data_IF_937086014684
#
_entry.id   IF_937086014684
#
_cell.length_a   1.000
_cell.length_b   1.000
_cell.length_c   1.000
_cell.angle_alpha   90.00
_cell.angle_beta   90.00
_cell.angle_gamma   90.00
#
_symmetry.space_group_name_H-M   'P 1'
#
loop_
_entity.id
_entity.type
_entity.pdbx_description
1 polymer ?
#
# COMPACT_ATOMS: atom_id res chain seq x y z
N UNK A 1 5.96 1.13 -2.88
CA UNK A 1 6.65 1.36 -4.53
C UNK A 1 4.90 1.87 -5.25
N UNK A 2 4.56 2.45 -6.30
CA UNK A 2 3.63 2.33 -6.94
C UNK A 2 4.58 2.41 -8.22
N UNK A 3 4.46 1.17 -8.82
CA UNK A 3 4.76 0.97 -9.79
C UNK A 3 4.07 0.29 -10.77
N UNK A 4 3.30 1.06 -11.81
CA UNK A 4 2.16 1.20 -12.63
C UNK A 4 1.49 -0.04 -13.41
N UNK A 5 1.64 -1.30 -12.56
CA UNK A 5 0.94 -2.37 -12.95
C UNK A 5 1.79 -3.90 -12.24
N UNK A 6 3.13 -3.57 -11.36
CA UNK A 6 3.76 -4.79 -10.67
C UNK A 6 3.12 -5.37 -10.18
N UNK A 7 2.41 -4.59 -9.37
CA UNK A 7 1.51 -5.22 -8.28
C UNK A 7 0.05 -6.36 -8.96
N UNK A 8 -0.47 -5.94 -10.33
CA UNK A 8 -1.53 -6.54 -10.70
C UNK A 8 -0.76 -7.70 -11.09
N UNK A 9 0.65 -7.74 -12.01
CA UNK A 9 1.21 -8.82 -12.63
C UNK A 9 1.70 -10.16 -11.78
N UNK A 10 2.08 -9.83 -10.44
CA UNK A 10 1.77 -10.14 -8.96
C UNK A 10 1.02 -11.01 -9.06
N UNK A 11 -0.10 -10.00 -8.72
CA UNK A 11 -1.74 -10.71 -8.30
C UNK A 11 -1.86 -12.16 -9.09
N UNK A 12 -1.93 -11.69 -10.58
CA UNK A 12 -2.32 -12.41 -11.71
C UNK A 12 -1.37 -14.15 -11.60
N UNK A 13 -0.07 -13.50 -11.74
CA UNK A 13 0.54 -14.86 -11.70
C UNK A 13 0.73 -15.62 -10.53
N UNK A 14 0.37 -15.05 -9.24
CA UNK A 14 0.03 -15.79 -8.17
C UNK A 14 -0.97 -16.81 -7.84
N UNK A 15 -2.50 -15.59 -8.71
CA UNK A 15 -3.10 -16.43 -8.84
C UNK A 15 -3.50 -17.82 -9.18
N UNK A 16 -2.53 -17.71 -10.35
CA UNK A 16 -2.58 -18.84 -11.24
C UNK A 16 -1.86 -19.73 -10.80
N UNK A 17 -1.29 -19.64 -9.95
CA UNK A 17 -0.85 -20.98 -8.61
C UNK A 17 -1.41 -20.98 -7.49
N UNK A 18 -2.98 -20.20 -7.45
CA UNK A 18 -3.68 -20.61 -6.01
C UNK A 18 -2.62 -19.97 -5.23
N UNK A 19 -2.34 -19.14 -5.23
CA UNK A 19 -1.98 -18.47 -4.29
C UNK A 19 -3.15 -17.20 -3.98
N UNK A 20 -3.12 -16.68 -3.14
CA UNK A 20 -4.09 -15.44 -2.94
C UNK A 20 -2.66 -14.11 -1.98
N UNK A 21 -2.77 -13.09 -2.44
CA UNK A 21 -2.01 -12.02 -2.53
C UNK A 21 -2.80 -10.79 -1.88
N UNK A 22 -1.99 -10.05 -0.49
CA UNK A 22 -2.29 -8.57 -0.48
C UNK A 22 -1.32 -7.41 -0.58
N UNK A 23 -1.65 -6.97 -0.89
CA UNK A 23 -0.47 -5.76 -1.01
C UNK A 23 -0.73 -4.76 -0.15
N UNK A 24 0.12 -4.07 0.88
CA UNK A 24 0.08 -3.33 1.71
C UNK A 24 1.70 -2.19 1.60
N UNK A 25 0.99 -0.57 1.53
CA UNK A 25 1.72 -0.06 1.02
C UNK A 25 3.15 0.25 2.25
N UNK A 26 4.70 0.04 1.62
CA UNK A 26 5.87 -0.21 2.83
C UNK A 26 5.91 1.77 2.93
N UNK A 27 7.14 2.13 3.42
CA UNK A 27 7.32 3.62 3.21
C UNK A 27 7.94 3.38 2.23
N UNK A 28 7.78 4.64 1.50
CA UNK A 28 8.21 4.67 0.13
C UNK A 28 7.67 6.21 -0.34
N UNK A 29 8.33 7.26 -0.86
CA UNK A 29 7.82 8.72 -1.78
C UNK A 29 7.75 8.35 -3.17
N UNK A 30 6.97 9.37 -4.11
CA UNK A 30 7.38 8.73 -5.14
C UNK A 30 8.41 8.33 -6.16
N UNK A 31 9.66 9.37 -5.54
CA UNK A 31 11.16 8.99 -6.29
C UNK A 31 11.38 7.33 -6.18
N UNK A 32 11.16 6.73 -5.26
CA UNK A 32 10.93 5.31 -5.15
C UNK A 32 10.64 4.50 -5.96
N UNK A 33 9.68 4.85 -6.87
CA UNK A 33 8.85 4.34 -7.68
C UNK A 33 10.00 3.61 -9.30
N UNK A 34 9.56 2.42 -9.22
CA UNK A 34 10.44 1.29 -10.18
C UNK A 34 10.35 2.07 -12.04
N UNK A 35 11.34 2.13 -12.46
CA UNK A 35 10.75 2.70 -13.98
C UNK A 35 11.32 1.93 -14.89
N UNK A 36 11.64 0.70 -14.87
CA UNK A 36 11.98 -0.29 -15.65
C UNK A 36 11.70 -1.90 -15.81
N UNK A 37 10.77 -2.29 -16.95
CA UNK A 37 9.74 -2.91 -17.09
C UNK A 37 10.48 -4.44 -16.59
N UNK A 38 11.88 -4.58 -17.12
CA UNK A 38 12.72 -5.43 -16.88
C UNK A 38 13.12 -5.19 -15.30
N UNK A 39 13.25 -4.64 -14.89
CA UNK A 39 13.50 -4.54 -13.22
C UNK A 39 12.04 -5.42 -12.33
N UNK A 40 11.06 -5.13 -13.13
CA UNK A 40 9.61 -5.36 -12.88
C UNK A 40 9.27 -6.90 -12.95
N UNK A 41 9.60 -7.40 -14.06
CA UNK A 41 10.29 -8.95 -14.31
C UNK A 41 10.86 -9.52 -13.59
N UNK A 42 12.15 -9.23 -13.38
CA UNK A 42 13.57 -9.83 -12.61
C UNK A 42 12.23 -9.74 -11.14
N UNK A 43 11.51 -8.73 -10.86
CA UNK A 43 10.92 -8.99 -9.09
C UNK A 43 9.83 -9.93 -9.34
N UNK A 44 9.08 -10.11 -10.24
CA UNK A 44 8.22 -11.06 -10.30
C UNK A 44 8.62 -12.60 -10.38
N UNK A 45 9.68 -12.55 -11.11
CA UNK A 45 10.28 -13.92 -11.48
C UNK A 45 10.92 -14.40 -10.17
N UNK A 46 11.66 -13.48 -9.34
CA UNK A 46 12.14 -14.20 -7.97
C UNK A 46 10.98 -14.08 -6.95
N UNK A 47 10.20 -13.79 -7.25
CA UNK A 47 8.92 -13.92 -6.08
C UNK A 47 8.27 -14.92 -6.07
N UNK A 48 8.28 -15.66 -7.61
CA UNK A 48 7.43 -17.20 -8.14
C UNK A 48 7.92 -17.98 -7.78
N UNK A 49 9.54 -17.53 -7.60
CA UNK A 49 10.66 -18.83 -7.47
C UNK A 49 10.71 -19.37 -6.24
N UNK A 50 10.28 -17.97 -5.29
CA UNK A 50 10.58 -18.33 -3.86
C UNK A 50 9.17 -18.89 -3.29
N UNK A 51 7.88 -18.73 -3.99
CA UNK A 51 6.65 -19.20 -3.70
C UNK A 51 6.46 -21.04 -4.09
N UNK A 52 7.42 -21.39 -4.96
CA UNK A 52 7.33 -22.42 -5.60
C UNK A 52 8.75 -23.49 -5.21
N UNK A 53 9.56 -22.89 -5.12
CA UNK A 53 10.98 -23.53 -4.92
C UNK A 53 10.96 -23.47 -3.59
N UNK A 54 10.83 -22.33 -2.77
CA UNK A 54 11.47 -22.44 -1.15
C UNK A 54 10.14 -22.52 -0.76
N UNK A 55 9.49 -22.63 -0.73
CA UNK A 55 8.54 -22.83 0.79
C UNK A 55 8.46 -23.99 1.57
N UNK A 56 9.41 -25.13 1.16
CA UNK A 56 9.62 -26.26 2.23
C UNK A 56 10.95 -25.57 3.01
N UNK A 57 11.81 -24.29 2.47
CA UNK A 57 13.20 -24.17 3.20
C UNK A 57 12.91 -23.01 4.44
N UNK A 58 11.47 -22.18 4.43
CA UNK A 58 11.21 -21.44 5.29
C UNK A 58 10.55 -21.68 6.62
N UNK A 59 11.46 -21.00 7.49
CA UNK A 59 10.49 -21.29 9.31
C UNK A 59 9.25 -21.06 9.46
N UNK A 60 8.38 -21.72 9.19
CA UNK A 60 6.77 -21.08 10.04
C UNK A 60 6.53 -21.59 11.19
N UNK A 61 5.50 -20.61 11.69
CA UNK A 61 5.21 -20.08 12.98
C UNK A 61 3.69 -20.06 12.87
N UNK A 62 3.10 -21.03 13.74
CA UNK A 62 1.73 -21.19 13.99
C UNK A 62 1.17 -20.05 15.03
N UNK A 63 1.93 -19.04 15.71
CA UNK A 63 1.80 -18.06 16.37
C UNK A 63 1.90 -17.02 15.86
N UNK A 64 0.90 -15.96 16.51
CA UNK A 64 0.48 -14.57 16.47
C UNK A 64 0.09 -13.77 17.44
N UNK A 65 0.11 -12.97 17.76
CA UNK A 65 0.24 -11.33 18.75
C UNK A 65 -1.03 -10.87 18.41
N UNK A 66 -2.51 -10.54 19.55
CA UNK A 66 -3.36 -9.84 19.35
C UNK A 66 -2.42 -8.35 19.06
N UNK A 67 -3.40 -7.01 18.29
CA UNK A 67 -3.16 -6.27 17.88
C UNK A 67 -2.93 -5.44 19.03
N UNK A 68 -1.86 -4.59 19.15
CA UNK A 68 -1.42 -3.47 20.18
C UNK A 68 -1.77 -2.06 19.60
N UNK A 69 -2.51 -1.11 19.83
CA UNK A 69 -2.56 0.22 19.54
C UNK A 69 -1.04 1.45 20.44
N UNK A 70 -0.57 1.90 19.01
CA UNK A 70 0.45 2.86 19.68
C UNK A 70 -0.21 4.06 19.46
N UNK A 71 0.59 5.35 20.05
CA UNK A 71 0.02 7.02 19.47
C UNK A 71 1.38 7.15 19.59
N UNK A 72 1.15 8.28 19.05
CA UNK A 72 2.27 9.61 19.44
C UNK A 72 1.94 10.38 18.66
N UNK A 73 1.45 11.64 19.92
CA UNK A 73 0.64 12.73 18.75
C UNK A 73 -0.67 12.43 18.11
N UNK A 74 -0.71 13.01 16.75
CA UNK A 74 -1.80 12.53 16.10
C UNK A 74 -1.53 11.01 15.37
N UNK A 75 -0.26 11.00 15.43
CA UNK A 75 -0.15 9.57 14.93
C UNK A 75 -0.64 8.59 15.56
N UNK A 76 -1.06 7.28 15.02
CA UNK A 76 -1.40 6.05 15.23
C UNK A 76 -0.86 5.13 14.88
N UNK A 77 -0.12 4.36 15.81
CA UNK A 77 0.29 3.01 15.10
C UNK A 77 -0.95 1.47 15.31
N UNK A 78 -1.13 0.19 14.79
CA UNK A 78 -1.22 -1.03 15.39
C UNK A 78 -0.12 -1.86 14.93
N UNK A 79 0.60 -2.59 15.71
CA UNK A 79 1.25 -3.29 15.68
C UNK A 79 0.70 -4.80 16.07
N UNK A 80 1.02 -5.36 15.19
CA UNK A 80 0.60 -7.06 14.93
C UNK A 80 2.00 -7.73 14.71
N UNK A 81 2.06 -9.00 15.54
CA UNK A 81 3.20 -9.99 15.71
C UNK A 81 2.50 -10.83 14.76
N UNK A 82 2.79 -11.09 14.22
CA UNK A 82 2.49 -13.09 13.34
C UNK A 82 4.24 -13.61 13.22
N UNK A 83 4.21 -14.93 13.55
CA UNK A 83 5.38 -15.59 13.46
C UNK A 83 6.77 -14.33 14.22
N UNK A 84 7.83 -14.38 13.24
CA UNK A 84 8.78 -13.74 14.15
C UNK A 84 8.42 -12.09 13.81
N UNK A 85 7.66 -11.71 12.73
CA UNK A 85 7.55 -10.82 12.38
C UNK A 85 6.51 -9.84 12.87
N UNK A 86 6.47 -8.38 12.97
CA UNK A 86 6.33 -7.24 13.42
C UNK A 86 5.58 -6.90 12.17
N UNK A 87 4.40 -6.58 12.08
CA UNK A 87 3.30 -5.55 10.99
C UNK A 87 3.05 -4.01 12.06
N UNK A 88 3.85 -2.98 11.56
CA UNK A 88 3.30 -1.78 11.79
C UNK A 88 2.64 -1.03 11.34
N UNK A 89 0.98 -1.05 10.93
CA UNK A 89 0.00 0.12 10.16
C UNK A 89 0.06 1.09 10.88
N UNK A 90 0.26 2.21 9.99
CA UNK A 90 0.61 3.75 10.40
C UNK A 90 -0.08 4.65 9.97
N UNK A 91 -0.87 5.14 10.39
CA UNK A 91 -1.91 6.52 9.97
C UNK A 91 -1.95 7.19 10.74
N UNK A 92 -2.20 9.31 10.20
CA UNK A 92 -2.46 10.03 10.61
C UNK A 92 -3.84 10.62 10.80
N UNK A 93 -4.46 9.64 10.26
CA UNK A 93 -6.38 9.97 10.39
C UNK A 93 -6.48 10.44 12.10
N UNK A 94 -7.31 11.42 11.93
CA UNK A 94 -8.19 12.07 10.81
C UNK A 94 -7.57 13.45 10.31
N UNK A 95 -6.22 13.16 10.78
CA UNK A 95 -5.30 14.58 9.67
C UNK A 95 -4.83 13.81 8.58
N UNK A 96 -4.65 14.67 7.32
CA UNK A 96 -4.57 14.42 6.58
C UNK A 96 -2.92 13.37 6.27
N UNK A 97 -2.96 12.56 5.13
CA UNK A 97 -1.73 11.95 4.79
C UNK A 97 -1.21 11.88 3.41
N UNK A 98 -0.21 11.73 3.32
CA UNK A 98 0.81 11.28 1.98
C UNK A 98 1.71 10.26 2.38
N UNK A 99 2.11 10.15 1.39
CA UNK A 99 3.69 9.41 1.43
C UNK A 99 4.45 9.33 2.79
N UNK A 100 4.92 8.37 3.99
CA UNK A 100 5.93 8.52 4.40
C UNK A 100 7.33 7.99 3.94
N UNK A 101 7.93 8.84 3.91
CA UNK A 101 9.20 9.22 3.41
C UNK A 101 10.26 7.63 4.04
N UNK A 102 11.04 7.18 2.90
CA UNK A 102 11.92 5.69 3.71
C UNK A 102 12.95 6.18 4.43
N UNK A 103 13.40 7.05 4.41
CA UNK A 103 14.44 7.28 5.31
C UNK A 103 14.18 7.50 6.84
N UNK A 104 13.11 6.96 6.98
CA UNK A 104 12.13 7.36 8.62
C UNK A 104 12.63 5.68 8.98
N UNK A 105 12.52 5.27 7.97
CA UNK A 105 12.95 3.37 8.45
C UNK A 105 14.11 3.49 8.76
N UNK A 106 15.34 4.57 8.46
CA UNK A 106 16.19 4.32 9.25
C UNK A 106 16.89 4.75 11.04
N UNK A 107 15.86 4.85 11.53
CA UNK A 107 15.74 4.82 12.64
C UNK A 107 15.18 3.73 13.70
N UNK A 108 15.01 2.47 13.03
CA UNK A 108 14.90 1.07 13.48
C UNK A 108 16.13 0.09 12.78
N UNK A 109 16.45 -0.41 13.57
CA UNK A 109 17.25 -1.78 13.23
C UNK A 109 16.38 -2.89 13.30
N UNK A 110 15.52 -3.24 13.91
CA UNK A 110 14.84 -4.36 13.57
C UNK A 110 14.19 -4.77 11.99
N UNK A 111 15.17 -5.50 11.43
CA UNK A 111 14.42 -6.47 10.33
C UNK A 111 13.33 -6.93 10.14
N UNK A 112 12.48 -7.35 11.21
CA UNK A 112 11.48 -8.18 11.35
C UNK A 112 10.34 -6.72 12.13
N UNK A 113 10.26 -5.89 11.75
CA UNK A 113 9.51 -4.66 11.75
C UNK A 113 9.58 -4.30 10.83
N UNK A 114 8.40 -4.51 10.10
CA UNK A 114 7.44 -3.81 8.87
C UNK A 114 7.08 -2.87 9.19
N UNK A 115 7.28 -1.35 8.69
CA UNK A 115 6.40 -0.46 8.69
C UNK A 115 5.25 -0.50 7.22
N UNK A 116 3.95 0.06 7.83
CA UNK A 116 2.92 -0.07 6.63
C UNK A 116 2.25 1.41 6.51
N UNK A 117 2.83 2.40 5.76
CA UNK A 117 1.97 3.64 5.41
C UNK A 117 0.45 2.92 5.11
N UNK A 118 -0.35 3.01 5.82
CA UNK A 118 -2.20 3.16 5.92
C UNK A 118 -2.57 3.73 4.15
N UNK A 119 -1.65 5.13 4.51
CA UNK A 119 -1.92 5.95 2.83
C UNK A 119 -3.57 5.95 3.00
N UNK A 120 -4.35 6.43 4.23
CA UNK A 120 -5.63 6.24 3.95
C UNK A 120 -6.39 7.63 4.80
N UNK A 121 -5.99 8.54 4.26
CA UNK A 121 -6.60 10.44 4.64
C UNK A 121 -6.25 10.91 4.02
N UNK A 122 -6.20 11.23 3.01
CA UNK A 122 -6.20 12.07 2.17
C UNK A 122 -6.81 13.51 2.70
N UNK A 123 -5.95 14.23 1.83
CA UNK A 123 -6.20 15.87 2.10
C UNK A 123 -5.41 16.67 1.06
N UNK A 124 -6.19 17.77 0.50
CA UNK A 124 -5.77 18.54 -0.33
C UNK A 124 -5.04 19.62 -0.03
N UNK A 125 -4.84 19.56 1.37
CA UNK A 125 -4.27 20.77 2.10
C UNK A 125 -2.69 19.89 2.35
N UNK A 126 -2.52 18.85 2.21
CA UNK A 126 -1.11 17.87 3.09
C UNK A 126 -0.55 17.42 1.54
N UNK A 127 0.56 18.17 1.42
CA UNK A 127 1.13 17.80 0.12
C UNK A 127 2.20 16.34 0.31
N UNK A 128 3.07 17.02 1.72
CA UNK A 128 4.04 16.06 2.20
C UNK A 128 3.73 15.84 3.97
N UNK A 129 4.09 14.69 4.52
CA UNK A 129 4.15 15.15 6.12
C UNK A 129 5.25 15.72 6.51
N UNK A 130 4.35 16.82 7.43
CA UNK A 130 5.31 17.93 8.27
C UNK A 130 6.78 17.28 9.26
N UNK A 131 7.77 17.88 9.47
CA UNK A 131 8.65 17.50 10.12
C UNK A 131 8.24 16.70 12.04
N UNK A 132 7.07 17.27 12.33
CA UNK A 132 7.24 17.12 13.29
C UNK A 132 6.09 15.84 13.47
N UNK A 133 5.45 15.16 12.47
CA UNK A 133 4.85 14.01 12.58
C UNK A 133 5.21 13.36 11.86
N UNK A 134 6.88 13.75 10.92
CA UNK A 134 7.77 12.62 10.69
C UNK A 134 8.37 12.49 11.99
N UNK A 135 8.70 13.04 12.62
CA UNK A 135 9.55 12.66 13.89
C UNK A 135 8.86 12.13 15.34
N UNK A 136 7.50 11.84 15.12
CA UNK A 136 6.36 11.63 15.33
C UNK A 136 6.29 9.68 14.95
N UNK A 137 6.14 9.42 13.65
CA UNK A 137 6.48 8.09 13.00
C UNK A 137 7.78 7.66 13.94
N UNK A 138 8.67 8.17 13.59
CA UNK A 138 10.44 7.57 14.18
C UNK A 138 10.27 7.17 15.46
N UNK A 139 9.50 8.20 16.64
CA UNK A 139 9.35 7.34 17.64
C UNK A 139 8.77 6.31 17.99
N UNK A 140 7.13 6.39 17.14
CA UNK A 140 6.33 5.12 16.97
C UNK A 140 7.25 3.78 16.36
N UNK A 141 7.78 4.21 15.88
CA UNK A 141 8.69 2.76 15.22
C UNK A 141 9.72 2.70 15.83
N UNK A 142 10.33 2.97 16.81
CA UNK A 142 11.52 2.68 18.03
C UNK A 142 10.16 2.02 19.32
N UNK A 143 9.54 3.10 19.43
CA UNK A 143 8.34 2.50 20.34
C UNK A 143 8.06 0.73 19.86
N UNK A 144 7.30 0.76 18.73
CA UNK A 144 7.04 -0.84 18.24
C UNK A 144 8.30 -1.88 18.17
N UNK A 145 9.33 -0.99 17.93
CA UNK A 145 10.78 -2.40 18.33
C UNK A 145 11.11 -2.68 19.59
N UNK A 146 10.57 -1.77 20.44
CA UNK A 146 11.03 -1.77 22.19
C UNK A 146 10.11 -2.97 22.78
N UNK A 147 8.84 -2.65 22.28
CA UNK A 147 7.73 -3.64 22.49
C UNK A 147 8.09 -4.96 22.65
N UNK A 148 7.27 -5.57 24.00
CA UNK A 148 7.47 -7.09 24.07
C UNK A 148 6.06 -7.78 23.46
N UNK A 149 6.01 -8.38 22.22
CA UNK A 149 4.45 -8.88 22.26
C UNK A 149 5.09 -10.73 22.91
N UNK A 150 4.35 -10.88 24.00
CA UNK A 150 4.60 -11.96 24.64
C UNK A 150 3.58 -12.86 24.82
N UNK A 151 2.23 -12.19 24.33
CA UNK A 151 1.05 -12.64 24.13
C UNK A 151 1.00 -13.93 23.15
N UNK A 152 1.87 -14.82 22.60
CA UNK A 152 1.60 -15.48 21.66
C UNK A 152 0.28 -16.47 21.89
N UNK A 153 -0.48 -16.82 20.78
CA UNK A 153 -1.95 -17.51 20.50
C UNK A 153 -1.40 -18.30 18.91
N UNK A 154 -2.07 -19.38 18.73
CA UNK A 154 -2.56 -19.64 17.73
C UNK A 154 -3.32 -18.56 16.41
N UNK A 155 -2.31 -18.88 15.43
CA UNK A 155 -2.38 -17.98 14.18
C UNK A 155 -3.83 -19.24 13.50
N UNK A 156 -5.45 -18.30 13.85
CA UNK A 156 -6.28 -18.33 12.94
C UNK A 156 -6.58 -17.05 12.25
N UNK A 157 -6.59 -17.30 11.02
CA UNK A 157 -6.36 -16.85 10.10
C UNK A 157 -7.40 -16.62 8.64
N UNK A 158 -8.31 -15.93 8.28
CA UNK A 158 -8.76 -15.78 7.29
C UNK A 158 -8.64 -14.57 6.30
N UNK A 159 -8.97 -14.85 4.73
CA UNK A 159 -8.78 -13.89 3.85
C UNK A 159 -9.61 -13.93 2.97
N UNK A 160 -10.40 -13.19 2.40
CA UNK A 160 -11.19 -12.80 1.18
C UNK A 160 -10.92 -11.50 0.49
N UNK A 161 -11.47 -11.47 -1.14
CA UNK A 161 -11.34 -10.37 -1.91
C UNK A 161 -12.77 -10.13 -2.65
N UNK A 162 -13.43 -9.00 -2.95
CA UNK A 162 -14.16 -8.86 -3.26
C UNK A 162 -14.30 -7.34 -4.23
N UNK A 163 -14.85 -7.24 -5.96
CA UNK A 163 -14.28 -6.72 -6.46
C UNK A 163 -15.48 -5.40 -5.95
N UNK A 164 -15.21 -4.08 -6.37
CA UNK A 164 -15.97 -2.18 -6.31
C UNK A 164 -16.71 -3.00 -7.08
N UNK A 165 -17.57 -3.27 -7.57
CA UNK A 165 -18.82 -3.39 -8.93
C UNK A 165 -19.29 -1.65 -9.02
N UNK A 166 -19.63 -1.47 -10.31
CA UNK A 166 -20.07 -0.45 -10.22
C UNK A 166 -19.19 0.80 -10.81
N UNK A 167 -17.87 0.90 -10.12
CA UNK A 167 -17.16 1.55 -10.24
C UNK A 167 -15.49 1.12 -11.30
N UNK A 168 -15.33 1.85 -11.54
CA UNK A 168 -13.80 1.80 -12.80
C UNK A 168 -12.51 2.45 -12.18
N UNK A 169 -11.46 2.21 -12.80
CA UNK A 169 -10.47 3.31 -12.34
C UNK A 169 -10.17 4.95 -12.66
N UNK A 170 -11.50 5.05 -13.74
CA UNK A 170 -11.76 6.77 -13.69
C UNK A 170 -12.11 7.32 -12.49
N UNK A 171 -12.57 6.36 -12.15
CA UNK A 171 -14.01 6.86 -10.36
C UNK A 171 -12.40 6.58 -9.38
N UNK A 172 -11.76 6.34 -9.12
CA UNK A 172 -10.33 5.87 -8.37
C UNK A 172 -10.35 4.47 -7.61
N UNK A 173 -11.44 3.87 -7.85
CA UNK A 173 -11.36 2.17 -8.13
C UNK A 173 -10.99 1.01 -8.60
N UNK A 174 -9.44 1.00 -7.83
CA UNK A 174 -8.50 -0.18 -8.66
C UNK A 174 -9.15 -1.78 -9.06
N UNK A 175 -9.24 -2.68 -9.50
CA UNK A 175 -9.71 -3.75 -10.23
C UNK A 175 -9.43 -4.77 -9.51
N UNK A 176 -7.97 -4.49 -8.24
CA UNK A 176 -8.00 -5.44 -6.83
C UNK A 176 -9.55 -5.46 -6.20
N UNK A 177 -9.63 -4.30 -6.25
CA UNK A 177 -11.09 -3.88 -5.21
C UNK A 177 -10.76 -3.99 -3.16
N UNK A 178 -11.89 -4.80 -2.77
CA UNK A 178 -11.46 -4.85 -1.44
C UNK A 178 -11.23 -6.10 -1.12
N UNK A 179 -9.84 -6.47 -0.22
CA UNK A 179 -9.48 -7.22 0.45
C UNK A 179 -9.36 -7.20 1.62
N UNK A 180 -9.58 -8.32 2.41
CA UNK A 180 -9.80 -8.29 3.70
C UNK A 180 -8.97 -9.61 4.24
N UNK A 181 -8.02 -8.84 5.19
CA UNK A 181 -7.35 -10.04 6.10
C UNK A 181 -7.99 -10.20 7.60
N UNK A 182 -8.68 -11.42 8.22
CA UNK A 182 -9.08 -11.42 9.61
C UNK A 182 -7.86 -12.22 10.52
N UNK A 183 -7.85 -11.99 11.39
CA UNK A 183 -7.18 -12.96 12.74
C UNK A 183 -8.21 -12.53 14.05
N UNK A 184 -8.33 -13.99 14.42
CA UNK A 184 -8.90 -14.27 15.29
C UNK A 184 -8.62 -14.89 16.71
N UNK A 185 -8.47 -13.97 17.82
CA UNK A 185 -7.69 -14.02 18.80
C UNK A 185 -9.27 -14.34 20.05
N UNK A 186 -9.52 -15.72 20.49
CA UNK A 186 -10.32 -15.67 21.78
C UNK A 186 -11.06 -15.39 21.36
N UNK A 187 -12.00 -16.32 20.08
CA UNK A 187 -13.27 -15.34 19.62
C UNK A 187 -13.34 -14.53 19.31
N UNK A 188 -12.27 -13.05 19.04
CA UNK A 188 -12.35 -11.77 18.84
C UNK A 188 -11.61 -11.39 17.65
N UNK A 189 -12.52 -11.21 16.52
CA UNK A 189 -11.63 -10.77 15.48
C UNK A 189 -11.28 -9.43 15.25
N UNK A 190 -10.21 -9.25 14.50
CA UNK A 190 -9.26 -8.24 13.90
C UNK A 190 -9.36 -8.46 12.53
N UNK A 191 -9.30 -7.00 11.69
CA UNK A 191 -9.32 -7.47 10.71
C UNK A 191 -8.57 -5.71 9.94
N UNK A 192 -7.71 -6.06 8.81
CA UNK A 192 -6.61 -5.36 8.00
C UNK A 192 -7.85 -5.31 6.76
N UNK A 193 -8.40 -4.37 6.21
CA UNK A 193 -8.85 -3.57 4.89
C UNK A 193 -8.23 -3.36 4.02
N UNK A 194 -7.55 -3.44 3.00
CA UNK A 194 -7.08 -3.34 1.94
C UNK A 194 -7.75 -2.78 0.83
N UNK A 195 -7.90 -1.77 0.34
CA UNK A 195 -8.88 -0.79 -0.80
C UNK A 195 -7.51 -0.48 -1.88
N UNK A 196 -8.58 -1.10 -3.11
CA UNK A 196 -7.21 -0.89 -4.29
C UNK A 196 -7.52 0.38 -4.33
N UNK A 197 -6.68 1.28 -4.64
CA UNK A 197 -6.82 2.87 -5.04
C UNK A 197 -5.97 3.15 -4.63
N UNK A 198 -5.58 4.25 -4.77
CA UNK A 198 -4.19 5.57 -4.38
C UNK A 198 -4.31 5.62 -2.92
N UNK A 199 -5.35 6.52 -2.23
CA UNK A 199 -5.40 7.07 -0.86
C UNK A 199 -7.25 6.92 -0.94
N UNK A 200 -7.89 7.23 0.52
CA UNK A 200 -9.18 7.30 0.43
C UNK A 200 -9.30 8.57 1.13
N UNK A 201 -10.36 9.18 1.68
CA UNK A 201 -10.99 10.11 1.99
C UNK A 201 -11.33 9.62 3.55
N UNK A 202 -10.84 10.37 4.69
CA UNK A 202 -10.86 9.92 6.05
C UNK A 202 -12.22 9.57 6.38
N UNK A 203 -13.29 9.89 5.88
CA UNK A 203 -14.65 9.64 6.30
C UNK A 203 -14.83 8.00 5.34
N UNK A 204 -13.69 7.59 4.50
CA UNK A 204 -14.37 5.82 4.11
C UNK A 204 -13.55 5.09 4.76
N UNK A 205 -12.43 5.72 5.27
CA UNK A 205 -11.85 4.73 6.74
C UNK A 205 -12.89 4.74 7.89
N UNK A 206 -13.41 5.71 8.63
CA UNK A 206 -14.66 5.84 9.90
C UNK A 206 -15.92 4.88 9.56
N UNK A 207 -16.25 4.91 7.91
CA UNK A 207 -17.45 4.01 7.49
C UNK A 207 -17.31 2.48 7.79
N UNK A 208 -15.98 2.12 7.37
CA UNK A 208 -15.49 1.34 7.36
C UNK A 208 -15.24 0.68 8.68
N UNK A 209 -14.90 1.43 9.76
CA UNK A 209 -14.50 0.79 10.71
C UNK A 209 -15.13 0.64 11.93
N UNK A 210 -15.98 2.08 11.62
CA UNK A 210 -17.31 1.87 12.27
C UNK A 210 -18.48 0.56 12.13
N UNK A 211 -18.80 0.20 11.00
CA UNK A 211 -19.61 -1.02 10.90
C UNK A 211 -18.94 -2.07 11.31
N UNK A 212 -17.37 -2.33 10.93
CA UNK A 212 -16.67 -4.29 11.44
C UNK A 212 -16.74 -3.94 12.97
N UNK A 213 -16.66 -2.46 13.75
CA UNK A 213 -16.88 -2.40 15.21
C UNK A 213 -18.32 -2.98 15.67
N UNK A 214 -19.30 -2.56 14.88
CA UNK A 214 -20.52 -2.71 15.30
C UNK A 214 -21.21 -4.19 15.00
N UNK A 215 -20.03 -4.67 14.33
CA UNK A 215 -20.07 -6.41 14.32
C UNK A 215 -19.12 -6.90 15.27
N UNK A 216 -18.88 -6.49 16.17
CA UNK A 216 -17.71 -6.99 17.34
C UNK A 216 -16.82 -7.27 17.06
N UNK A 217 -15.58 -6.36 15.58
CA UNK A 217 -13.98 -6.70 15.70
C UNK A 217 -13.34 -5.57 16.66
N UNK A 218 -12.56 -6.00 17.30
CA UNK A 218 -12.06 -5.21 18.03
C UNK A 218 -11.05 -4.55 17.59
N UNK A 219 -10.39 -4.81 16.81
CA UNK A 219 -9.65 -3.93 15.86
C UNK A 219 -9.74 -4.02 14.41
N UNK A 220 -9.66 -2.79 14.02
CA UNK A 220 -9.69 -2.60 12.58
C UNK A 220 -9.14 -1.77 12.00
N UNK A 221 -8.27 -1.71 11.03
CA UNK A 221 -7.62 -0.87 10.17
C UNK A 221 -7.94 -1.00 8.40
N UNK A 222 -7.41 0.47 8.25
CA UNK A 222 -8.00 0.87 6.86
C UNK A 222 -6.24 0.73 5.77
N UNK A 223 -6.05 0.37 5.19
CA UNK A 223 -5.00 1.04 3.95
C UNK A 223 -5.66 1.10 2.36
N UNK A 224 -4.75 1.83 1.80
CA UNK A 224 -4.83 1.16 0.50
C UNK A 224 -3.74 0.96 -0.02
N UNK A 225 -3.46 0.59 -1.35
CA UNK A 225 -2.69 -0.45 -2.00
C UNK A 225 -1.76 0.30 -2.40
N UNK A 226 -1.81 1.97 -2.80
CA UNK A 226 -0.90 2.99 -3.89
C UNK A 226 -0.63 2.04 -5.42
N UNK A 227 -1.40 1.65 -6.08
CA UNK A 227 -1.38 0.75 -7.32
C UNK A 227 -0.58 1.74 -8.00
N UNK A 228 -0.97 3.16 -8.15
CA UNK A 228 -0.88 4.27 -9.10
C UNK A 228 -1.49 3.64 -10.65
N UNK A 229 -2.34 2.92 -10.74
CA UNK A 229 -3.32 2.29 -12.06
C UNK A 229 -4.60 2.71 -12.19
N UNK A 230 -4.64 3.77 -10.70
CA UNK A 230 -5.90 4.78 -10.82
C UNK A 230 -5.20 5.93 -11.49
N UNK A 231 -4.14 6.24 -11.46
CA UNK A 231 -3.06 7.75 -11.50
C UNK A 231 -3.42 8.38 -12.83
N UNK A 232 -3.19 9.38 -13.60
CA UNK A 232 -2.88 10.09 -14.36
C UNK A 232 -4.05 9.98 -15.96
N UNK A 233 -5.00 9.09 -15.30
CA UNK A 233 -6.22 8.92 -15.99
C UNK A 233 -7.56 10.04 -16.41
N UNK A 234 -6.89 11.27 -15.76
CA UNK A 234 -7.65 11.84 -16.11
C UNK A 234 -6.96 13.38 -16.21
N UNK A 235 -7.10 14.20 -17.69
CA UNK A 235 -6.82 15.50 -17.79
C UNK A 235 -6.54 16.99 -16.90
N UNK A 236 -5.85 17.00 -16.30
CA UNK A 236 -6.34 18.34 -15.32
C UNK A 236 -6.43 18.02 -13.78
N UNK A 237 -6.13 19.22 -12.93
CA UNK A 237 -5.80 18.42 -11.08
C UNK A 237 -4.95 17.81 -11.22
N UNK A 238 -5.42 16.62 -10.33
CA UNK A 238 -4.74 15.69 -9.24
C UNK A 238 -4.06 14.67 -10.35
N UNK A 239 -5.06 14.44 -11.20
CA UNK A 239 -5.23 13.26 -12.52
C UNK A 239 -5.68 12.10 -11.74
N UNK A 240 -6.36 11.56 -10.37
CA UNK A 240 -7.33 11.04 -9.84
C UNK A 240 -7.91 11.30 -8.84
N UNK A 241 -9.00 10.23 -8.76
CA UNK A 241 -10.06 9.89 -7.31
C UNK A 241 -9.68 9.65 -6.17
N UNK A 242 -9.31 9.97 -5.10
CA UNK A 242 -9.58 9.54 -3.55
C UNK A 242 -10.41 8.62 -3.46
N UNK A 243 -10.31 7.39 -3.06
CA UNK A 243 -11.60 6.46 -2.83
C UNK A 243 -12.71 7.53 -1.76
N UNK A 244 -13.73 7.94 -1.92
CA UNK A 244 -14.63 8.37 -1.46
C UNK A 244 -14.58 9.97 -2.26
N UNK A 245 -14.07 10.07 -2.59
CA UNK A 245 -14.49 11.38 -3.77
C UNK A 245 -15.73 11.14 -4.68
N UNK A 246 -15.39 10.05 -5.31
CA UNK A 246 -16.71 9.40 -6.59
C UNK A 246 -17.78 8.59 -5.86
N UNK A 247 -16.64 7.46 -5.68
CA UNK A 247 -17.27 6.49 -5.16
C UNK A 247 -17.64 6.76 -3.23
N UNK A 248 -18.84 6.03 -3.52
CA UNK A 248 -19.46 6.53 -2.23
C UNK A 248 -18.73 5.66 -1.19
N UNK A 249 -18.46 6.24 0.31
CA UNK A 249 -17.65 5.73 1.43
C UNK A 249 -18.68 4.68 1.44
N UNK A 250 -19.97 4.66 1.72
CA UNK A 250 -21.37 3.73 2.55
C UNK A 250 -20.78 2.71 1.18
N UNK A 251 -20.88 2.36 0.05
CA UNK A 251 -20.40 1.33 -1.34
C UNK A 251 -19.26 0.54 -0.88
N UNK A 252 -18.03 1.23 -0.48
CA UNK A 252 -16.97 0.91 -0.43
C UNK A 252 -16.75 0.01 1.37
N UNK A 253 -17.82 1.03 2.20
CA UNK A 253 -18.02 0.06 3.09
C UNK A 253 -19.02 -1.16 3.46
N UNK A 254 -19.95 -1.09 2.66
CA UNK A 254 -20.68 -2.32 2.29
C UNK A 254 -19.87 -3.51 1.47
N UNK A 255 -18.85 -3.68 0.76
CA UNK A 255 -17.99 -4.25 0.13
C UNK A 255 -16.94 -4.91 1.15
N UNK A 256 -16.04 -3.91 2.02
CA UNK A 256 -15.25 -4.07 3.18
C UNK A 256 -16.17 -4.66 4.06
N UNK A 257 -17.42 -4.88 4.46
CA UNK A 257 -18.25 -5.38 5.25
C UNK A 257 -18.18 -6.57 5.13
N UNK A 258 -18.85 -7.31 3.78
CA UNK A 258 -19.04 -8.47 2.79
C UNK A 258 -17.69 -9.22 3.15
N UNK A 259 -16.10 -8.22 2.34
CA UNK A 259 -14.90 -8.87 2.62
C UNK A 259 -14.63 -9.27 3.57
N UNK A 260 -14.45 -8.79 5.02
CA UNK A 260 -14.26 -9.15 6.29
C UNK A 260 -15.39 -10.49 6.69
N UNK A 261 -16.39 -10.16 6.31
CA UNK A 261 -17.37 -11.70 7.00
C UNK A 261 -16.75 -13.07 5.60
N UNK A 262 -16.93 -12.70 4.41
CA UNK A 262 -16.34 -13.62 3.85
C UNK A 262 -14.72 -14.48 4.72
N UNK A 263 -14.10 -13.47 5.09
CA UNK A 263 -12.73 -13.38 5.50
C UNK A 263 -12.97 -14.35 7.03
N UNK A 264 -13.71 -13.94 7.42
CA UNK A 264 -13.89 -14.44 9.07
C UNK A 264 -14.44 -16.08 9.15
N UNK A 265 -15.44 -15.96 7.85
CA UNK A 265 -16.33 -17.33 7.43
C UNK A 265 -15.00 -18.56 7.11
N UNK A 266 -13.77 -17.95 6.10
CA UNK A 266 -12.54 -18.80 5.84
C UNK A 266 -12.03 -18.81 6.96
N UNK A 267 -11.66 -18.53 7.94
CA UNK A 267 -10.57 -18.37 9.14
C UNK A 267 -10.63 -19.58 9.82
N UNK A 268 -9.62 -19.93 9.24
CA UNK A 268 -8.65 -21.33 10.14
C UNK A 268 -7.23 -21.11 10.87
N UNK A 269 -6.61 -22.25 11.58
CA UNK A 269 -5.20 -22.42 12.03
C UNK A 269 -4.93 -22.47 10.70
N UNK A 270 -3.74 -21.75 10.82
CA UNK A 270 -3.04 -20.79 9.38
C UNK A 270 -1.60 -21.14 10.20
N UNK A 271 -0.11 -21.32 9.45
CA UNK A 271 1.34 -20.98 9.90
C UNK A 271 1.42 -19.62 8.69
N UNK A 272 2.97 -18.68 9.72
CA UNK A 272 3.34 -17.94 9.10
C UNK A 272 4.50 -17.94 8.81
N UNK A 273 5.64 -17.73 7.33
CA UNK A 273 7.07 -17.58 7.22
C UNK A 273 6.78 -16.19 6.86
N UNK A 274 8.15 -15.47 6.90
CA UNK A 274 8.60 -13.95 6.83
C UNK A 274 9.91 -14.10 6.00
N UNK A 275 10.38 -13.34 4.80
CA UNK A 275 11.57 -13.57 4.23
C UNK A 275 11.44 -12.18 3.45
N UNK A 276 12.64 -11.50 3.64
CA UNK A 276 12.63 -10.25 3.01
C UNK A 276 13.84 -10.41 1.87
N UNK A 277 12.98 -9.79 0.59
CA UNK A 277 13.71 -9.57 -0.33
C UNK A 277 14.44 -8.62 -0.90
N UNK A 278 15.61 -8.57 -1.17
CA UNK A 278 16.21 -7.58 -2.03
C UNK A 278 16.88 -7.42 -3.06
N UNK A 279 16.73 -6.23 -3.55
CA UNK A 279 16.56 -6.40 -5.30
C UNK A 279 17.62 -5.37 -5.38
N UNK A 280 19.45 -5.49 -5.24
CA UNK A 280 20.43 -4.40 -5.47
C UNK A 280 19.93 -3.71 -6.79
N UNK A 281 20.37 -2.88 -6.89
CA UNK A 281 20.19 -1.66 -8.48
C UNK A 281 19.26 -1.92 -9.54
N UNK A 282 18.11 -1.73 -8.77
CA UNK A 282 17.00 -1.75 -9.76
C UNK A 282 16.72 -0.31 -10.12
N UNK A 283 16.25 0.17 -11.02
CA UNK A 283 15.80 1.47 -11.59
C UNK A 283 14.88 2.35 -10.86
N UNK A 284 15.11 2.93 -10.16
CA UNK A 284 14.07 4.26 -9.74
C UNK A 284 13.75 5.23 -10.27
N UNK A 285 12.73 6.16 -9.83
CA UNK A 285 12.30 7.41 -10.67
C UNK A 285 13.86 8.42 -10.03
N UNK A 286 14.00 8.32 -9.29
CA UNK A 286 14.61 9.32 -8.74
C UNK A 286 15.22 10.62 -8.97
N UNK A 287 15.18 12.01 -7.74
CA UNK A 287 15.14 13.06 -8.43
C UNK A 287 16.02 12.73 -9.29
N UNK A 288 17.42 12.62 -9.69
CA UNK A 288 18.37 13.00 -10.67
C UNK A 288 17.54 12.42 -12.03
N UNK A 289 16.87 11.63 -12.41
CA UNK A 289 16.32 10.57 -13.44
C UNK A 289 15.72 11.90 -14.24
N UNK A 290 14.67 12.35 -12.66
CA UNK A 290 13.96 13.63 -13.03
C UNK A 290 14.07 15.23 -13.81
N UNK A 291 15.27 15.41 -13.08
CA UNK A 291 15.93 16.27 -13.81
C UNK A 291 16.62 16.48 -14.86
N UNK A 292 16.99 15.01 -15.28
CA UNK A 292 17.73 14.49 -16.74
C UNK A 292 16.92 14.60 -17.62
N UNK A 293 15.24 13.79 -17.54
CA UNK A 293 14.07 13.71 -18.18
C UNK A 293 13.87 15.40 -18.71
N UNK A 294 13.93 16.04 -17.75
CA UNK A 294 13.14 17.41 -17.99
C UNK A 294 14.09 17.94 -18.89
N UNK A 295 15.38 18.48 -18.75
CA UNK A 295 16.71 18.98 -19.72
C UNK A 295 16.75 17.96 -20.67
N UNK A 296 16.08 16.67 -20.62
CA UNK A 296 15.83 16.07 -22.09
C UNK A 296 14.84 16.51 -23.05
N UNK A 297 13.88 16.88 -22.50
CA UNK A 297 12.84 16.97 -22.70
C UNK A 297 12.60 18.52 -23.52
N UNK A 298 12.94 19.60 -22.43
CA UNK A 298 13.78 21.02 -23.15
C UNK A 298 14.63 21.05 -24.48
N UNK A 299 15.76 20.35 -24.28
CA UNK A 299 16.53 20.07 -25.61
C UNK A 299 15.59 19.70 -26.70
N UNK A 300 14.62 18.93 -26.28
CA UNK A 300 14.02 17.97 -27.68
C UNK A 300 12.92 19.42 -28.25
N UNK A 301 12.02 19.88 -26.87
CA UNK A 301 11.28 20.58 -27.40
C UNK A 301 12.01 22.06 -28.39
N UNK A 302 12.87 22.49 -27.59
CA UNK A 302 13.85 23.41 -28.14
C UNK A 302 14.64 23.19 -29.82
N UNK A 303 14.89 21.67 -30.11
CA UNK A 303 15.00 21.06 -31.52
C UNK A 303 13.94 20.86 -32.59
N UNK A 304 12.38 20.40 -31.73
CA UNK A 304 11.13 20.79 -32.24
C UNK A 304 10.81 22.05 -32.74
N UNK A 305 10.60 22.73 -31.99
CA UNK A 305 10.73 24.48 -32.06
C UNK A 305 11.01 25.09 -33.25
N UNK A 306 12.39 24.91 -33.30
CA UNK A 306 13.50 25.53 -34.63
C UNK A 306 13.39 24.41 -35.49
N UNK A 307 13.06 23.68 -35.47
CA UNK A 307 12.41 22.54 -36.91
C UNK A 307 11.14 23.09 -37.62
N UNK A 308 10.33 23.56 -36.30
CA UNK A 308 8.96 24.60 -36.65
C UNK A 308 9.00 25.52 -37.36
N UNK A 309 10.16 26.31 -36.77
CA UNK A 309 10.18 27.17 -37.12
C UNK A 309 10.81 27.47 -38.99
N UNK A 310 11.46 27.41 -38.85
CA UNK A 310 12.79 26.53 -39.71
C UNK A 310 12.15 26.38 -41.19
N UNK A 311 10.64 25.57 -40.60
CA UNK A 311 10.29 24.67 -42.51
C UNK A 311 9.16 25.87 -42.67
N UNK A 312 8.47 26.83 -41.62
CA UNK A 312 7.56 27.82 -41.43
C UNK A 312 8.39 29.18 -42.69
N UNK A 313 9.54 29.41 -42.52
CA UNK A 313 10.24 30.11 -43.22
C UNK A 313 11.03 29.74 -44.55
N UNK A 314 11.33 28.31 -44.87
CA UNK A 314 11.42 27.57 -46.04
C UNK A 314 10.52 27.70 -46.63
N UNK A 315 9.20 26.97 -46.10
CA UNK A 315 8.10 27.44 -47.18
C UNK A 315 7.32 28.60 -47.91
N UNK A 316 7.91 29.72 -46.98
CA UNK A 316 7.51 31.00 -46.99
C UNK A 316 8.03 31.54 -48.46
N UNK A 317 9.25 31.03 -48.59
CA UNK A 317 10.45 31.63 -49.62
C UNK A 317 10.41 30.81 -50.76
N UNK A 318 9.81 29.65 -50.93
CA UNK A 318 9.60 28.80 -52.34
C UNK A 318 8.15 29.07 -52.47
#
# INVERSE_FOLDING_TARGET
YGSSGLMYKIHEELRRDGVKAIFLKGFSNHYDNLISEEDCELILEKIRKIIRDNHEGLTYSSNACPPQILREGHVRGMLLGVGDARILLITTHPMGMEDIPNIICNCSRDQFLIPVDCHNSFSDSVKDLDEDSLQMVSKLLKRAEEMELSERKSLLFGYAQVGLNGYSREDGAGDLGVSAIVLLFDGRPSAIISLDGNNCLPYVRDAIVERLRSMGFEHVEVVTTDTHIVNGLRFGGRGYHPLGEIVPANAIAERAVEAATRALQAAKPMEAAWLRLKFPRVKIMSQSFLQEAAARTWQGITIFTLFLVGSIITGAVL
#
